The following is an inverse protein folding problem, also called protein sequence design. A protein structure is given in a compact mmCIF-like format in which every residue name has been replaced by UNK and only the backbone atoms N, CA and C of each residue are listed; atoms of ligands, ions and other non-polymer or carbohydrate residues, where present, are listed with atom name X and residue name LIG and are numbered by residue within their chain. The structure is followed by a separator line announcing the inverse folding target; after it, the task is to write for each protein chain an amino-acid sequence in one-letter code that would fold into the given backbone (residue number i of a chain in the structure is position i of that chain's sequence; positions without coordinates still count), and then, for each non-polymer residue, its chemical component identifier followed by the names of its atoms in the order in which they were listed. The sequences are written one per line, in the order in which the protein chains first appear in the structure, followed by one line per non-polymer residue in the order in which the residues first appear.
data_IF_248437907185
#
_entry.id   IF_248437907185
#
_cell.length_a   1.000
_cell.length_b   1.000
_cell.length_c   1.000
_cell.angle_alpha   90.00
_cell.angle_beta   90.00
_cell.angle_gamma   90.00
#
_symmetry.space_group_name_H-M   'P 1'
#
loop_
_entity.id
_entity.type
_entity.pdbx_description
1 polymer ?
#
# COMPACT_ATOMS: atom_id res chain seq x y z
N UNK A 1 -9.76 6.90 39.46
CA UNK A 1 -9.76 5.53 38.83
C UNK A 1 -9.31 5.88 37.56
N UNK A 2 -8.64 5.83 37.24
CA UNK A 2 -7.99 5.84 35.23
C UNK A 2 -7.96 4.52 35.06
N UNK A 3 -9.19 4.08 33.91
CA UNK A 3 -9.21 2.99 33.75
C UNK A 3 -8.24 2.20 32.21
N UNK A 4 -8.00 1.06 31.85
CA UNK A 4 -7.45 0.67 30.86
C UNK A 4 -8.34 0.78 29.76
N UNK A 5 -7.77 1.45 28.76
CA UNK A 5 -8.18 1.69 26.99
C UNK A 5 -8.01 0.53 26.57
N UNK A 6 -8.94 0.65 25.50
CA UNK A 6 -8.85 0.02 24.13
C UNK A 6 -7.53 -0.55 23.60
N UNK A 7 -6.92 -1.40 23.00
CA UNK A 7 -5.82 -1.86 22.28
C UNK A 7 -6.41 -2.31 20.92
N UNK A 8 -5.59 -1.98 19.88
CA UNK A 8 -5.64 -2.53 18.93
C UNK A 8 -3.80 -3.07 18.53
N UNK A 9 -4.01 -4.54 18.47
CA UNK A 9 -2.45 -5.15 18.72
C UNK A 9 -2.13 -6.03 17.27
N UNK A 10 -1.21 -5.45 16.68
CA UNK A 10 -0.38 -6.46 15.81
C UNK A 10 -0.35 -8.13 15.99
N UNK A 11 -0.37 -8.96 15.44
CA UNK A 11 0.14 -10.12 16.23
C UNK A 11 1.83 -10.65 16.30
N UNK A 12 1.62 -10.80 17.49
CA UNK A 12 3.26 -10.93 17.79
C UNK A 12 4.04 -10.09 18.58
N UNK A 13 3.49 -8.94 19.24
CA UNK A 13 3.29 -7.77 19.67
C UNK A 13 2.97 -7.70 21.18
N UNK A 14 3.92 -7.11 21.79
CA UNK A 14 3.63 -6.91 23.52
C UNK A 14 2.61 -6.15 23.83
N UNK A 15 1.48 -6.14 24.81
CA UNK A 15 0.49 -4.87 25.21
C UNK A 15 0.59 -4.14 26.51
N UNK A 16 0.55 -3.82 27.29
CA UNK A 16 0.61 -3.69 28.12
C UNK A 16 -0.49 -2.71 28.58
N UNK A 17 -1.44 -3.03 29.34
CA UNK A 17 -2.77 -2.20 30.13
C UNK A 17 -2.08 -1.05 31.86
N UNK A 18 -2.33 -0.33 31.55
CA UNK A 18 -2.09 0.57 33.15
C UNK A 18 -3.66 1.33 33.68
N UNK A 19 -3.25 1.13 34.93
CA UNK A 19 -4.55 1.73 35.86
C UNK A 19 -3.92 3.14 36.97
N UNK A 20 -4.45 3.80 37.10
CA UNK A 20 -4.50 4.87 38.36
C UNK A 20 -5.12 4.87 38.86
N UNK A 21 -4.82 4.38 40.33
CA UNK A 21 -5.86 4.42 41.57
C UNK A 21 -5.42 5.05 42.77
N UNK A 22 -6.45 5.87 43.45
CA UNK A 22 -6.35 6.32 44.27
C UNK A 22 -7.10 6.15 45.34
N UNK A 23 -6.75 5.79 47.04
CA UNK A 23 -7.69 5.69 47.99
C UNK A 23 -6.48 5.68 48.94
N UNK A 24 -7.10 4.88 50.52
CA UNK A 24 -6.64 4.49 51.17
C UNK A 24 -5.92 3.51 51.49
N UNK A 25 -4.73 3.57 51.90
CA UNK A 25 -3.86 2.10 51.98
C UNK A 25 -3.56 1.17 52.90
N UNK A 26 -3.67 -0.32 52.60
CA UNK A 26 -3.27 -0.63 51.96
C UNK A 26 -4.15 -1.10 50.49
N UNK A 27 -4.16 -0.47 49.33
CA UNK A 27 -4.52 -0.77 48.49
C UNK A 27 -3.95 -2.13 47.51
N UNK A 28 -4.67 -3.23 46.73
CA UNK A 28 -4.82 -4.38 46.40
C UNK A 28 -5.30 -4.33 44.41
N UNK A 29 -5.16 -5.15 43.92
CA UNK A 29 -5.20 -5.29 42.68
C UNK A 29 -5.28 -6.65 41.96
N UNK A 30 -5.86 -6.83 41.22
CA UNK A 30 -6.43 -7.82 40.59
C UNK A 30 -6.79 -7.68 39.44
N UNK A 31 -6.16 -8.39 37.95
CA UNK A 31 -6.45 -8.58 36.92
C UNK A 31 -7.36 -9.54 36.74
N UNK A 32 -8.50 -8.77 35.91
CA UNK A 32 -8.90 -10.16 35.14
C UNK A 32 -8.86 -10.26 33.59
N UNK A 33 -9.30 -11.23 32.93
CA UNK A 33 -9.22 -11.52 31.43
C UNK A 33 -10.81 -12.07 31.59
N UNK A 34 -11.78 -11.51 30.58
CA UNK A 34 -13.11 -11.90 30.67
C UNK A 34 -13.94 -12.26 31.74
N UNK A 35 -14.06 -10.92 32.70
CA UNK A 35 -14.35 -11.40 34.12
C UNK A 35 -13.51 -12.42 35.05
N UNK A 36 -12.71 -13.81 34.49
CA UNK A 36 -12.06 -14.53 35.30
C UNK A 36 -10.35 -13.81 35.86
N UNK A 37 -9.75 -14.10 37.00
CA UNK A 37 -8.79 -13.53 37.63
C UNK A 37 -7.52 -14.34 37.29
N UNK A 38 -6.67 -13.23 36.30
CA UNK A 38 -5.35 -13.73 36.22
C UNK A 38 -4.47 -13.79 37.16
N UNK A 39 -3.95 -15.37 37.68
CA UNK A 39 -3.47 -15.42 38.57
C UNK A 39 -1.95 -14.65 38.88
N UNK A 40 -1.71 -13.85 39.43
CA UNK A 40 -0.46 -13.26 39.96
C UNK A 40 -0.83 -12.05 39.31
N UNK A 41 -1.52 -11.71 38.84
CA UNK A 41 -1.44 -10.27 38.14
C UNK A 41 -1.76 -9.56 38.89
N UNK A 42 -1.10 -8.65 39.99
CA UNK A 42 -1.67 -7.76 40.84
C UNK A 42 -0.66 -6.17 41.13
N UNK A 43 -0.41 -6.03 39.97
CA UNK A 43 0.97 -4.70 39.60
C UNK A 43 -0.65 -3.45 39.24
N UNK A 44 -0.16 -2.38 39.26
CA UNK A 44 -0.80 -1.25 38.35
C UNK A 44 -1.01 -1.39 36.86
N UNK A 45 -0.03 -2.49 36.16
CA UNK A 45 0.08 -2.81 35.13
C UNK A 45 0.05 -4.35 34.87
N UNK A 46 -0.86 -4.84 33.74
CA UNK A 46 -0.80 -5.60 32.98
C UNK A 46 -0.01 -5.99 31.31
N UNK A 47 0.54 -7.01 31.58
CA UNK A 47 1.86 -6.77 30.59
C UNK A 47 1.00 -8.17 30.09
N UNK A 48 0.45 -8.39 27.83
CA UNK A 48 0.99 -9.40 27.61
C UNK A 48 1.56 -9.64 26.51
N UNK A 49 2.39 -10.88 26.46
CA UNK A 49 4.11 -10.73 25.93
C UNK A 49 3.24 -11.68 24.47
N UNK A 50 3.51 -11.31 23.28
CA UNK A 50 3.46 -11.89 22.05
C UNK A 50 1.92 -12.43 21.60
N UNK A 51 1.24 -11.13 21.91
CA UNK A 51 -0.20 -11.56 21.47
C UNK A 51 -0.57 -12.39 19.98
N UNK A 52 -1.79 -13.34 20.36
CA UNK A 52 -1.72 -13.96 19.15
C UNK A 52 -3.62 -13.43 18.50
N UNK A 53 -3.65 -13.99 17.27
CA UNK A 53 -5.33 -13.87 16.95
C UNK A 53 -6.06 -14.40 18.01
N UNK A 54 -5.94 -15.65 18.77
CA UNK A 54 -6.65 -15.91 19.79
C UNK A 54 -7.09 -14.90 20.98
N UNK A 55 -5.84 -14.33 21.02
CA UNK A 55 -6.41 -13.35 21.91
C UNK A 55 -7.49 -11.77 22.06
N UNK A 56 -7.95 -12.13 20.56
CA UNK A 56 -8.50 -10.79 20.06
C UNK A 56 -9.79 -11.32 20.55
N UNK A 57 -10.77 -10.18 20.93
CA UNK A 57 -12.14 -9.57 21.94
C UNK A 57 -12.19 -10.34 22.92
N UNK A 58 -10.67 -10.47 23.78
CA UNK A 58 -10.62 -10.64 25.08
C UNK A 58 -10.92 -9.14 25.77
N UNK A 59 -11.13 -8.65 27.16
CA UNK A 59 -11.80 -7.69 27.50
C UNK A 59 -11.10 -8.25 29.05
N UNK A 60 -10.14 -6.87 29.47
CA UNK A 60 -9.26 -6.70 30.54
C UNK A 60 -9.73 -5.91 31.60
N UNK A 61 -10.01 -6.09 32.88
CA UNK A 61 -10.10 -5.23 33.74
C UNK A 61 -9.59 -5.31 34.99
N UNK A 62 -9.45 -4.55 36.15
CA UNK A 62 -9.05 -4.45 37.50
C UNK A 62 -10.10 -4.55 38.26
N UNK A 63 -10.05 -5.78 39.26
CA UNK A 63 -10.74 -5.46 40.98
C UNK A 63 -9.63 -4.90 41.93
N UNK A 64 -10.09 -3.75 42.34
CA UNK A 64 -9.05 -2.34 43.22
C UNK A 64 -9.85 -3.04 44.62
N UNK A 65 -9.35 -3.37 45.72
CA UNK A 65 -9.55 -3.86 46.78
C UNK A 65 -8.88 -2.82 47.94
N UNK A 66 -9.12 -2.18 48.85
CA UNK A 66 -8.60 -1.58 50.17
C UNK A 66 -9.97 -2.15 51.85
N UNK A 67 -9.13 -1.74 52.67
CA UNK A 67 -9.96 -2.04 53.79
C UNK A 67 -11.55 -1.75 54.14
N UNK A 68 -11.89 -0.74 52.94
CA UNK A 68 -12.91 0.13 53.03
C UNK A 68 -13.95 -0.83 52.36
N UNK A 69 -13.61 -1.44 51.18
CA UNK A 69 -14.45 -2.05 50.01
C UNK A 69 -12.91 -2.20 48.75
N UNK A 70 -14.43 -2.53 47.48
CA UNK A 70 -13.87 -2.97 46.29
C UNK A 70 -14.32 -1.91 45.58
N UNK A 71 -13.79 -1.75 44.21
CA UNK A 71 -14.09 -0.69 43.04
C UNK A 71 -13.77 -1.55 41.77
N UNK A 72 -14.70 -1.68 41.25
CA UNK A 72 -13.97 -2.47 39.32
C UNK A 72 -14.10 -1.56 38.11
N UNK A 73 -12.60 -1.41 37.62
CA UNK A 73 -12.47 -0.54 36.59
C UNK A 73 -13.58 -1.03 35.50
N UNK A 74 -13.87 -0.12 34.72
CA UNK A 74 -14.26 -0.84 33.29
C UNK A 74 -13.14 -1.51 32.41
N UNK A 75 -13.94 -2.42 31.01
CA UNK A 75 -13.16 -3.31 30.79
C UNK A 75 -12.77 -2.56 29.57
N UNK A 76 -10.97 -3.17 29.34
CA UNK A 76 -10.49 -2.27 27.98
C UNK A 76 -10.52 -3.91 27.06
N UNK A 77 -10.98 -3.35 25.62
CA UNK A 77 -10.72 -4.48 24.75
C UNK A 77 -9.66 -4.53 24.39
N UNK A 78 -9.12 -5.45 23.81
CA UNK A 78 -8.05 -6.15 23.02
C UNK A 78 -8.49 -6.80 21.72
N UNK A 79 -8.33 -5.75 21.07
CA UNK A 79 -7.92 -6.42 19.39
C UNK A 79 -7.04 -6.63 18.70
N UNK A 80 -6.97 -8.01 18.27
CA UNK A 80 -5.50 -8.47 17.57
C UNK A 80 -6.00 -8.67 16.42
N UNK A 81 -5.01 -8.41 15.56
CA UNK A 81 -4.73 -8.15 13.91
C UNK A 81 -3.64 -8.64 13.54
N UNK A 82 -3.75 -8.88 11.97
CA UNK A 82 -2.26 -9.04 10.39
C UNK A 82 -2.16 -7.50 10.75
N UNK A 83 -1.05 -6.85 10.40
CA UNK A 83 -0.72 -5.72 9.00
C UNK A 83 -1.13 -6.61 7.59
N UNK A 84 -1.71 -4.89 6.96
CA UNK A 84 -1.21 -5.33 5.67
C UNK A 84 -0.22 -6.18 5.24
N UNK A 85 -0.02 -6.97 3.99
CA UNK A 85 1.19 -7.46 3.66
C UNK A 85 0.66 -7.88 2.15
N UNK A 86 1.04 -6.64 0.97
CA UNK A 86 1.01 -6.96 0.01
C UNK A 86 1.30 -7.96 -0.95
N UNK A 87 0.23 -9.05 -1.81
CA UNK A 87 0.16 -9.80 -2.60
C UNK A 87 0.50 -9.89 -4.00
N UNK A 88 -0.68 -8.61 -4.41
CA UNK A 88 -0.30 -8.22 -6.40
C UNK A 88 0.51 -6.94 -5.72
N UNK A 89 1.61 -6.23 -6.44
CA UNK A 89 2.02 -5.03 -6.78
C UNK A 89 1.65 -4.43 -7.84
N UNK A 90 1.95 -3.37 -8.67
CA UNK A 90 1.66 -2.67 -9.64
C UNK A 90 3.04 -3.55 -11.09
N UNK A 91 2.21 -3.50 -12.20
CA UNK A 91 3.75 -3.89 -12.82
C UNK A 91 4.02 -3.22 -13.51
N UNK A 92 5.12 -2.76 -14.20
CA UNK A 92 6.24 -2.30 -14.88
C UNK A 92 4.74 -2.18 -16.63
N UNK A 93 4.82 -0.63 -16.95
CA UNK A 93 4.04 -1.18 -18.23
C UNK A 93 4.28 -0.12 -19.12
N UNK A 94 4.57 -0.14 -20.56
CA UNK A 94 4.72 0.72 -21.72
C UNK A 94 3.26 0.99 -22.11
N UNK A 95 3.25 2.67 -22.68
CA UNK A 95 1.95 2.90 -22.78
C UNK A 95 1.88 3.76 -24.00
N UNK A 96 1.80 4.06 -24.87
CA UNK A 96 0.96 5.23 -26.02
C UNK A 96 0.45 6.30 -25.69
N UNK A 97 1.55 7.53 -25.32
CA UNK A 97 0.42 8.82 -25.26
C UNK A 97 -0.88 8.87 -25.83
N UNK A 98 -2.14 9.42 -24.70
CA UNK A 98 -3.74 9.75 -25.21
C UNK A 98 -4.01 8.03 -25.01
N UNK A 99 -3.79 6.97 -24.52
CA UNK A 99 -4.30 5.16 -23.92
C UNK A 99 -4.57 5.79 -22.61
N UNK A 100 -5.55 4.89 -22.14
CA UNK A 100 -5.33 4.14 -20.71
C UNK A 100 -4.86 3.50 -20.14
N UNK A 101 -4.14 3.48 -19.39
CA UNK A 101 -3.44 2.64 -17.95
C UNK A 101 -4.40 2.33 -16.80
N UNK A 102 -4.22 0.92 -16.73
CA UNK A 102 -4.67 0.53 -15.56
C UNK A 102 -3.95 0.02 -14.42
N UNK A 103 -3.67 0.28 -13.26
CA UNK A 103 -2.66 -0.51 -12.06
C UNK A 103 -3.53 -1.28 -11.06
N UNK A 104 -2.98 -2.23 -10.69
CA UNK A 104 -3.41 -2.96 -9.52
C UNK A 104 -2.89 -3.39 -8.66
N UNK A 105 -3.10 -3.43 -7.37
CA UNK A 105 -2.60 -3.86 -5.90
C UNK A 105 -3.64 -4.41 -5.41
N UNK A 106 -2.78 -5.57 -4.43
CA UNK A 106 -3.58 -6.32 -3.42
C UNK A 106 -2.74 -6.53 -2.04
N UNK A 107 -3.30 -6.52 -0.90
CA UNK A 107 -3.19 -6.90 0.15
C UNK A 107 -3.96 -7.82 1.05
N UNK A 108 -3.38 -8.62 1.25
CA UNK A 108 -4.25 -9.24 2.61
C UNK A 108 -3.89 -8.80 4.41
N UNK A 109 -4.63 -9.08 4.93
CA UNK A 109 -4.47 -8.49 6.52
C UNK A 109 -5.89 -8.34 7.20
N UNK A 110 -5.92 -7.97 8.63
CA UNK A 110 -7.37 -7.84 9.02
C UNK A 110 -7.39 -6.64 9.22
N UNK A 111 -8.57 -6.23 8.41
CA UNK A 111 -9.68 -5.06 7.56
C UNK A 111 -9.91 -4.24 9.08
N UNK A 112 -10.71 -2.45 8.20
CA UNK A 112 -10.67 -2.85 7.53
C UNK A 112 -9.24 -2.15 6.55
N UNK A 113 -8.96 -2.46 5.25
CA UNK A 113 -7.63 -1.99 4.44
C UNK A 113 -7.87 -1.24 3.61
N UNK A 114 -7.11 0.36 3.77
CA UNK A 114 -7.29 1.37 2.37
C UNK A 114 -5.80 1.20 2.18
N UNK A 115 -6.24 1.89 1.05
CA UNK A 115 -5.12 1.73 0.06
C UNK A 115 -4.81 3.39 -0.47
N UNK A 116 -3.60 4.01 -0.57
CA UNK A 116 -3.18 5.43 -1.65
C UNK A 116 -2.33 5.07 -2.02
N UNK A 117 -2.10 5.60 -3.71
CA UNK A 117 -1.45 5.54 -4.27
C UNK A 117 0.04 6.87 -4.72
N UNK A 118 0.71 6.53 -4.80
CA UNK A 118 2.13 7.23 -4.92
C UNK A 118 2.65 7.26 -6.08
N UNK A 119 2.76 8.21 -6.81
CA UNK A 119 3.93 8.35 -8.42
C UNK A 119 4.91 8.77 -7.62
N UNK A 120 6.46 8.51 -7.66
CA UNK A 120 7.18 8.85 -7.66
C UNK A 120 7.48 9.29 -5.85
N UNK A 121 6.87 8.34 -5.38
CA UNK A 121 7.05 8.38 -3.78
C UNK A 121 5.92 9.78 -3.61
N UNK A 122 5.26 10.24 -4.06
CA UNK A 122 4.03 11.34 -3.00
C UNK A 122 3.03 11.01 -3.90
N UNK A 123 1.96 10.65 -2.95
CA UNK A 123 0.86 10.96 -3.12
C UNK A 123 -0.10 11.31 -4.18
N UNK A 124 -1.27 10.53 -5.14
CA UNK A 124 -2.19 11.05 -5.58
C UNK A 124 -3.51 10.86 -4.82
N UNK A 125 -4.08 12.51 -5.00
CA UNK A 125 -5.22 13.00 -4.18
C UNK A 125 -6.05 12.05 -4.73
N UNK A 126 -6.77 11.09 -3.61
CA UNK A 126 -8.18 10.93 -4.22
C UNK A 126 -7.89 9.26 -4.14
N UNK A 127 -6.86 9.04 -4.56
CA UNK A 127 -6.49 7.41 -5.50
C UNK A 127 -6.34 6.69 -4.18
N UNK A 128 -7.17 5.97 -3.67
CA UNK A 128 -7.53 5.53 -2.67
C UNK A 128 -8.09 4.06 -2.91
N UNK A 129 -8.13 3.22 -4.13
CA UNK A 129 -8.27 1.91 -4.35
C UNK A 129 -7.84 1.02 -5.21
N UNK A 130 -8.12 -0.42 -4.93
CA UNK A 130 -7.25 -1.31 -5.38
C UNK A 130 -6.64 -1.24 -7.00
N UNK A 131 -7.22 -0.32 -7.25
CA UNK A 131 -6.89 0.10 -9.02
C UNK A 131 -6.72 1.44 -9.24
N UNK A 132 -5.60 1.87 -10.01
CA UNK A 132 -5.51 3.44 -10.42
C UNK A 132 -5.49 3.01 -11.77
N UNK A 133 -6.74 3.69 -12.11
CA UNK A 133 -6.66 4.69 -14.16
C UNK A 133 -6.30 5.63 -14.10
N UNK A 134 -5.49 5.70 -15.02
CA UNK A 134 -4.85 6.93 -15.50
C UNK A 134 -5.76 7.06 -17.12
N UNK A 135 -6.45 8.44 -17.44
CA UNK A 135 -7.26 8.01 -18.82
C UNK A 135 -6.17 9.08 -19.37
N UNK A 136 -5.87 8.58 -20.68
CA UNK A 136 -5.24 9.15 -22.37
C UNK A 136 -4.19 10.05 -21.51
N UNK A 137 -3.17 8.80 -21.06
CA UNK A 137 -1.88 8.82 -20.32
C UNK A 137 -0.80 10.21 -21.22
N UNK A 138 0.05 10.79 -20.56
CA UNK A 138 0.60 12.10 -21.48
C UNK A 138 1.79 11.80 -20.86
N UNK A 139 2.79 12.09 -21.68
CA UNK A 139 4.19 12.33 -21.42
C UNK A 139 4.88 12.65 -19.80
N UNK A 140 4.73 13.03 -19.73
CA UNK A 140 4.84 13.56 -18.26
C UNK A 140 3.73 12.46 -17.28
N UNK A 141 3.10 11.49 -17.40
CA UNK A 141 2.56 10.44 -16.55
C UNK A 141 3.76 9.43 -16.24
N UNK A 142 4.77 9.38 -17.01
CA UNK A 142 5.90 8.60 -16.98
C UNK A 142 6.27 8.69 -15.71
N UNK A 143 7.00 7.36 -14.71
CA UNK A 143 7.01 7.45 -13.67
C UNK A 143 7.22 6.16 -12.54
N UNK A 144 7.73 5.81 -11.52
CA UNK A 144 7.53 4.61 -10.57
C UNK A 144 5.70 5.07 -9.89
N UNK A 145 5.12 3.80 -10.11
CA UNK A 145 3.65 4.17 -9.38
C UNK A 145 3.82 2.72 -8.18
N UNK A 146 3.45 2.94 -6.31
CA UNK A 146 3.14 2.22 -5.95
C UNK A 146 1.53 2.58 -5.13
N UNK A 147 1.58 1.75 -4.12
CA UNK A 147 0.31 2.22 -3.12
C UNK A 147 0.72 1.71 -1.54
N UNK A 148 0.56 2.16 -0.98
CA UNK A 148 0.86 1.80 0.49
C UNK A 148 -0.90 1.57 1.01
N UNK A 149 -0.78 0.23 2.08
CA UNK A 149 -1.79 -0.40 2.67
C UNK A 149 -1.84 -0.17 4.14
N UNK A 150 -3.18 0.31 4.53
CA UNK A 150 -3.25 1.03 6.01
C UNK A 150 -3.98 0.46 6.41
N UNK A 151 -4.21 -0.76 7.74
CA UNK A 151 -5.33 -0.93 8.21
C UNK A 151 -4.90 -0.47 10.11
N UNK A 152 -6.16 -0.77 10.91
CA UNK A 152 -5.45 -0.34 12.38
C UNK A 152 -4.39 -1.46 13.32
N UNK A 153 -4.19 -1.83 12.18
CA UNK A 153 -2.93 -3.10 12.74
C UNK A 153 -1.69 -2.89 12.05
N UNK A 154 -1.29 -1.86 11.20
CA UNK A 154 0.11 -1.58 10.72
C UNK A 154 -0.30 -1.04 9.25
N UNK A 155 0.85 -0.86 8.31
CA UNK A 155 0.90 -0.64 6.87
C UNK A 155 2.20 -1.21 6.68
N UNK A 156 1.73 -1.58 5.05
CA UNK A 156 2.91 -1.95 3.82
C UNK A 156 3.15 -1.47 2.90
N UNK A 157 3.94 -1.40 1.99
CA UNK A 157 3.90 -0.63 0.66
C UNK A 157 4.65 -1.31 -0.33
N UNK A 158 3.56 -1.31 -1.68
CA UNK A 158 4.06 -2.47 -2.85
C UNK A 158 5.24 -1.92 -3.10
N UNK A 159 5.74 -3.00 -3.88
CA UNK A 159 6.55 -2.92 -4.81
C UNK A 159 6.24 -1.73 -6.06
N UNK A 160 6.79 -1.07 -6.92
CA UNK A 160 6.85 -0.06 -7.86
C UNK A 160 6.83 -0.79 -8.74
N UNK A 161 6.11 0.17 -9.54
CA UNK A 161 5.56 -0.80 -11.23
C UNK A 161 6.20 0.53 -12.01
N UNK A 162 6.85 0.54 -13.27
CA UNK A 162 7.08 1.52 -13.88
C UNK A 162 6.38 1.76 -15.02
N UNK A 163 5.85 3.06 -15.50
CA UNK A 163 4.99 3.57 -16.09
C UNK A 163 5.75 3.95 -17.03
N UNK A 164 6.04 3.65 -18.98
CA UNK A 164 6.97 3.98 -19.41
C UNK A 164 5.64 4.71 -20.54
N UNK A 165 5.49 6.18 -20.72
CA UNK A 165 4.74 6.66 -21.91
C UNK A 165 5.49 7.62 -23.40
N UNK A 166 5.35 6.98 -24.10
CA UNK A 166 5.83 7.00 -25.68
C UNK A 166 4.82 7.56 -26.83
N UNK A 167 5.57 7.85 -27.72
CA UNK A 167 4.91 8.62 -29.37
C UNK A 167 5.29 7.39 -30.33
N UNK A 168 4.24 6.89 -30.92
CA UNK A 168 4.30 5.83 -32.34
C UNK A 168 5.21 6.96 -33.26
N UNK A 169 6.16 6.75 -34.03
CA UNK A 169 6.95 6.95 -34.89
C UNK A 169 5.89 7.87 -35.93
N UNK A 170 6.02 9.01 -36.52
CA UNK A 170 5.48 10.11 -37.18
C UNK A 170 6.20 10.39 -38.52
N UNK A 171 5.44 9.99 -39.60
CA UNK A 171 6.51 10.12 -40.72
C UNK A 171 6.06 11.46 -41.18
N UNK A 172 7.38 12.28 -41.36
CA UNK A 172 6.97 14.00 -41.52
C UNK A 172 7.81 14.45 -43.01
N UNK A 173 8.45 13.90 -43.04
CA UNK A 173 8.83 13.99 -44.68
C UNK A 173 8.88 12.31 -45.18
N UNK A 174 8.03 12.18 -46.64
CA UNK A 174 7.74 10.89 -47.83
C UNK A 174 9.27 10.85 -48.65
N UNK A 175 9.15 10.06 -48.80
CA UNK A 175 10.18 10.52 -50.12
C UNK A 175 9.73 10.56 -51.21
N UNK A 176 10.22 11.74 -51.70
CA UNK A 176 10.06 12.11 -52.86
C UNK A 176 9.86 11.12 -54.35
N UNK A 177 9.27 11.39 -55.60
CA UNK A 177 9.60 11.22 -56.75
C UNK A 177 10.68 11.66 -57.17
N UNK A 178 11.54 10.99 -58.11
CA UNK A 178 13.11 10.64 -58.84
C UNK A 178 12.91 10.38 -59.95
N UNK A 179 12.90 10.93 -60.94
CA UNK A 179 13.55 10.76 -62.43
C UNK A 179 15.02 10.72 -62.53
N UNK A 180 15.24 9.27 -63.32
CA UNK A 180 16.79 9.26 -62.93
C UNK A 180 16.91 8.85 -64.74
N UNK A 181 18.50 9.01 -65.09
CA UNK A 181 18.64 8.55 -65.74
C UNK A 181 19.48 6.78 -65.94
N UNK A 182 19.37 6.23 -66.79
CA UNK A 182 20.14 4.59 -66.76
C UNK A 182 21.78 5.41 -65.95
N UNK A 183 22.35 4.05 -65.61
CA UNK A 183 23.27 4.77 -64.92
C UNK A 183 23.68 5.60 -63.94
N UNK A 184 23.06 6.44 -63.90
CA UNK A 184 22.67 7.43 -62.47
C UNK A 184 22.87 6.98 -60.87
N UNK A 185 23.01 7.52 -59.80
CA UNK A 185 22.85 7.50 -58.36
C UNK A 185 21.48 7.72 -58.05
N UNK A 186 21.01 7.36 -57.33
CA UNK A 186 19.88 7.41 -56.86
C UNK A 186 19.41 7.40 -55.45
N UNK A 187 19.03 8.49 -54.47
CA UNK A 187 18.75 8.44 -52.89
C UNK A 187 17.22 9.13 -52.75
N UNK A 188 16.97 8.22 -52.11
CA UNK A 188 15.69 8.41 -51.46
C UNK A 188 15.46 8.59 -49.87
N UNK A 189 14.92 9.91 -49.39
CA UNK A 189 15.10 10.02 -47.94
C UNK A 189 13.52 10.29 -47.25
N UNK A 190 13.76 10.08 -45.88
CA UNK A 190 12.82 9.81 -45.14
C UNK A 190 13.18 10.25 -43.93
N UNK A 191 11.90 11.27 -43.14
CA UNK A 191 12.24 11.95 -41.66
C UNK A 191 10.88 11.46 -41.14
N UNK A 192 11.31 10.66 -39.87
CA UNK A 192 10.33 10.45 -38.12
C UNK A 192 10.74 11.09 -37.76
N UNK A 193 9.14 10.95 -36.63
CA UNK A 193 9.56 11.76 -35.33
C UNK A 193 9.06 10.56 -34.56
N UNK A 194 9.43 10.98 -32.96
CA UNK A 194 9.00 9.97 -32.12
C UNK A 194 9.53 9.11 -30.90
N UNK A 195 9.33 8.61 -30.10
CA UNK A 195 10.20 7.99 -28.93
C UNK A 195 10.95 6.98 -29.64
N UNK A 196 12.57 7.55 -29.71
CA UNK A 196 14.07 6.83 -29.95
C UNK A 196 13.92 5.25 -28.80
N UNK A 197 14.62 4.00 -29.75
CA UNK A 197 15.19 4.42 -31.34
C UNK A 197 14.00 4.01 -32.21
N UNK A 198 14.24 4.46 -33.31
CA UNK A 198 13.06 4.62 -34.55
C UNK A 198 13.61 3.90 -35.30
N UNK A 199 13.57 2.78 -35.78
CA UNK A 199 14.22 2.13 -36.91
C UNK A 199 13.41 1.79 -38.44
N UNK A 200 14.14 1.88 -39.19
CA UNK A 200 13.55 1.70 -41.04
C UNK A 200 13.94 0.70 -41.67
N UNK A 201 12.87 -0.14 -42.45
CA UNK A 201 12.89 -0.50 -43.34
C UNK A 201 11.95 0.22 -44.52
N UNK A 202 13.54 -0.06 -45.67
CA UNK A 202 13.09 0.07 -47.20
C UNK A 202 12.14 -0.94 -47.93
N UNK A 203 11.53 -0.77 -48.83
CA UNK A 203 10.54 -1.41 -49.36
C UNK A 203 10.29 -1.35 -50.82
N UNK A 204 10.60 -2.23 -51.92
CA UNK A 204 10.19 -1.83 -53.35
C UNK A 204 9.23 -2.87 -54.03
N UNK A 205 7.89 -2.22 -54.22
CA UNK A 205 6.72 -2.73 -54.83
C UNK A 205 6.48 -3.87 -53.65
N UNK A 206 6.24 -2.90 -52.18
CA UNK A 206 5.92 -3.97 -51.16
C UNK A 206 6.99 -4.95 -50.47
N UNK A 207 8.05 -5.35 -51.41
CA UNK A 207 8.73 -6.56 -50.54
C UNK A 207 10.22 -5.54 -50.33
N UNK A 208 10.71 -5.84 -48.93
CA UNK A 208 11.80 -6.00 -48.29
C UNK A 208 13.20 -5.23 -49.01
N UNK A 209 13.45 -4.35 -48.88
CA UNK A 209 15.09 -4.09 -49.59
C UNK A 209 16.00 -4.32 -48.60
N UNK A 210 16.74 -5.29 -48.41
CA UNK A 210 18.20 -5.84 -47.64
C UNK A 210 19.65 -4.89 -47.88
#
# INVERSE_FOLDING_TARGET
VAHPADVNATVGTNVTFDINATGNTPITYQWQKNGVDINGSTGTSLTLTNVQLGDSNSTYRVVITNPYGTSTTDSALLTVGTAPSFVIHPLDTNATEGTNVILTVDANGTGPIGYQWQKNGVDLDGSTGKTLTLNAVELGDAGAYRAVATSPFGSDTSSAGVLAVGNVPVIVAHPADVNATVGTNVTFDINATGNTPITYQWQKNGVDIN
#
